data_IF_554004861857
#
_entry.id   IF_554004861857
#
_cell.length_a   1.000
_cell.length_b   1.000
_cell.length_c   1.000
_cell.angle_alpha   90.00
_cell.angle_beta   90.00
_cell.angle_gamma   90.00
#
_symmetry.space_group_name_H-M   'P 1'
#
loop_
_entity.id
_entity.type
_entity.pdbx_description
1 polymer ?
#
# COMPACT_ATOMS: atom_id res chain seq x y z
N UNK A 1 -11.84 15.78 -8.91
CA UNK A 1 -10.35 15.30 -8.54
C UNK A 1 -10.90 14.04 -7.32
N UNK A 2 -11.15 12.77 -7.44
CA UNK A 2 -11.54 11.67 -6.36
C UNK A 2 -10.41 11.93 -5.16
N UNK A 3 -11.27 11.94 -3.64
CA UNK A 3 -10.75 11.97 -2.44
C UNK A 3 -9.33 11.32 -2.35
N UNK A 4 -9.30 10.31 -2.93
CA UNK A 4 -8.02 9.09 -2.75
C UNK A 4 -7.39 10.16 -3.71
N UNK A 5 -7.48 10.82 -4.73
CA UNK A 5 -5.79 11.73 -5.29
C UNK A 5 -5.83 12.73 -4.87
N UNK A 6 -6.83 13.47 -4.01
CA UNK A 6 -6.00 14.80 -2.72
C UNK A 6 -5.33 14.40 -1.79
N UNK A 7 -5.50 12.90 -1.33
CA UNK A 7 -4.42 12.26 -0.26
C UNK A 7 -3.28 11.65 -0.74
N UNK A 8 -3.30 11.31 -2.24
CA UNK A 8 -2.30 10.57 -2.64
C UNK A 8 -1.11 12.53 -2.67
N UNK A 9 -2.11 13.41 -3.34
CA UNK A 9 -1.08 14.84 -3.85
C UNK A 9 -0.32 15.32 -2.37
N UNK A 10 -1.18 15.18 -1.16
CA UNK A 10 -1.16 15.69 -0.37
C UNK A 10 0.17 14.87 0.56
N UNK A 11 0.54 13.57 0.34
CA UNK A 11 0.91 12.12 1.09
C UNK A 11 2.51 12.43 0.33
N UNK A 12 2.13 13.19 -1.17
CA UNK A 12 3.73 13.09 -1.83
C UNK A 12 4.05 14.49 -2.36
N UNK A 13 3.49 15.26 -1.34
CA UNK A 13 3.98 17.28 -1.40
C UNK A 13 5.53 17.08 -0.90
N UNK A 14 6.22 17.43 -1.84
CA UNK A 14 7.81 18.01 -1.30
C UNK A 14 8.35 18.44 0.02
N UNK A 15 7.22 19.39 0.68
CA UNK A 15 7.55 20.12 1.94
C UNK A 15 7.43 18.81 3.20
N UNK A 16 6.69 17.28 2.47
CA UNK A 16 6.70 16.53 3.64
C UNK A 16 7.90 15.38 3.77
N UNK A 17 8.31 14.79 4.85
CA UNK A 17 9.78 14.23 4.99
C UNK A 17 9.64 12.47 4.04
N UNK A 18 10.63 12.16 3.66
CA UNK A 18 10.56 10.93 2.76
C UNK A 18 10.19 9.50 3.57
N UNK A 19 10.74 9.54 4.76
CA UNK A 19 10.36 8.73 6.03
C UNK A 19 8.78 8.38 5.88
N UNK A 20 8.07 9.91 6.25
CA UNK A 20 6.56 9.65 5.81
C UNK A 20 5.83 8.53 4.82
N UNK A 21 6.46 8.87 3.44
CA UNK A 21 6.16 8.06 2.24
C UNK A 21 6.44 6.89 2.51
N UNK A 22 7.30 6.40 3.35
CA UNK A 22 7.97 5.01 3.75
C UNK A 22 6.96 4.16 4.47
N UNK A 23 6.28 4.89 5.44
CA UNK A 23 5.23 4.99 6.65
C UNK A 23 4.10 4.45 6.06
N UNK A 24 3.37 5.18 5.07
CA UNK A 24 2.01 5.42 4.72
C UNK A 24 2.16 3.72 3.46
N UNK A 25 3.28 3.87 2.45
CA UNK A 25 3.55 2.58 1.56
C UNK A 25 3.31 1.16 2.70
N UNK A 26 3.98 1.13 3.93
CA UNK A 26 3.94 0.04 4.73
C UNK A 26 2.44 0.10 4.86
N UNK A 27 1.42 0.94 5.53
CA UNK A 27 0.73 0.91 6.35
C UNK A 27 -0.56 0.48 5.48
N UNK A 28 -0.35 0.68 3.86
CA UNK A 28 -1.31 0.31 2.95
C UNK A 28 -0.66 -1.35 2.55
N UNK A 29 0.33 -1.44 2.77
CA UNK A 29 1.00 -2.78 2.08
C UNK A 29 0.33 -4.39 3.34
N UNK A 30 0.34 -3.88 4.55
CA UNK A 30 0.14 -4.32 5.98
C UNK A 30 -0.82 -4.39 6.07
N UNK A 31 -1.64 -3.10 6.09
CA UNK A 31 -3.10 -2.97 6.32
C UNK A 31 -2.84 -1.84 8.18
N UNK A 32 -1.85 -3.10 9.04
CA UNK A 32 -1.59 -1.96 10.11
C UNK A 32 0.04 -2.11 10.13
N UNK A 33 0.56 -1.45 11.18
CA UNK A 33 1.93 -0.98 11.25
C UNK A 33 2.18 -1.51 12.74
N UNK A 34 3.27 -2.71 12.90
CA UNK A 34 3.68 -3.12 14.11
C UNK A 34 4.82 -2.13 14.32
N UNK A 35 5.28 -2.90 15.52
CA UNK A 35 6.84 -2.43 15.96
C UNK A 35 8.18 -2.48 15.01
N UNK A 36 8.09 -3.24 14.18
CA UNK A 36 8.77 -3.59 13.40
C UNK A 36 9.04 -2.54 12.15
N UNK A 37 7.54 -2.68 11.77
CA UNK A 37 7.57 -1.04 10.30
C UNK A 37 7.90 -0.03 10.94
N UNK A 38 7.20 0.15 12.27
CA UNK A 38 7.75 1.73 13.23
C UNK A 38 9.51 2.15 13.47
N UNK A 39 9.70 0.29 13.72
CA UNK A 39 11.27 0.84 13.70
C UNK A 39 12.07 1.24 12.31
N UNK A 40 11.62 0.05 11.41
CA UNK A 40 11.81 0.64 10.29
C UNK A 40 11.56 2.04 9.68
N UNK A 41 10.58 2.27 10.08
CA UNK A 41 10.10 4.11 9.51
C UNK A 41 11.05 5.16 10.16
N UNK A 42 11.53 4.94 11.82
CA UNK A 42 12.93 5.18 12.09
C UNK A 42 13.79 5.50 11.91
N UNK A 43 14.53 4.45 11.17
CA UNK A 43 15.83 4.06 10.44
C UNK A 43 16.04 5.15 9.82
N UNK A 44 14.60 5.18 8.39
CA UNK A 44 14.79 5.95 7.67
C UNK A 44 14.40 6.82 7.85
N UNK A 45 14.01 7.69 8.75
CA UNK A 45 14.17 9.34 9.38
C UNK A 45 15.48 9.70 9.82
N UNK A 46 16.46 8.57 10.20
CA UNK A 46 17.64 8.87 10.64
C UNK A 46 18.21 9.10 9.55
N UNK A 47 18.47 8.19 8.63
CA UNK A 47 19.02 8.41 7.09
C UNK A 47 18.42 9.52 6.05
N UNK A 48 17.55 9.86 6.54
CA UNK A 48 16.88 11.33 5.58
C UNK A 48 17.54 12.55 6.82
N UNK A 49 17.93 12.53 7.90
CA UNK A 49 18.22 13.94 8.93
C UNK A 49 19.73 13.41 8.75
N UNK A 50 21.05 12.47 8.14
CA UNK A 50 21.89 12.12 8.48
C UNK A 50 22.61 11.66 9.26
N UNK A 51 21.86 11.48 10.29
CA UNK A 51 22.04 10.46 11.60
C UNK A 51 23.02 8.92 11.53
N UNK A 52 22.35 8.72 9.65
CA UNK A 52 23.01 7.37 9.60
C UNK A 52 22.69 7.35 8.10
N UNK A 53 23.83 6.29 7.54
CA UNK A 53 24.18 6.28 6.13
C UNK A 53 22.81 6.09 5.67
N UNK A 54 22.64 6.64 4.12
CA UNK A 54 21.48 6.20 3.64
C UNK A 54 21.98 4.52 2.81
N UNK A 55 21.03 3.71 3.07
CA UNK A 55 21.17 2.49 2.39
C UNK A 55 21.24 2.64 0.90
N UNK A 56 21.48 1.64 0.09
CA UNK A 56 21.40 1.62 -1.47
C UNK A 56 19.90 1.88 -2.03
N UNK A 57 19.25 0.83 -1.25
CA UNK A 57 17.18 0.56 -1.55
C UNK A 57 16.89 2.26 -1.06
N UNK A 58 17.06 3.06 -0.20
CA UNK A 58 16.94 4.33 0.33
C UNK A 58 15.62 5.27 -0.86
N UNK A 59 16.01 5.11 -1.98
CA UNK A 59 15.22 5.55 -2.90
C UNK A 59 13.67 4.86 -3.41
N UNK A 60 14.02 3.52 -3.48
CA UNK A 60 12.66 2.32 -3.52
C UNK A 60 12.34 2.72 -2.42
N UNK A 61 12.69 2.83 -0.76
CA UNK A 61 11.61 2.46 0.45
C UNK A 61 11.28 4.06 0.70
N UNK A 62 11.86 5.02 -0.10
CA UNK A 62 10.96 6.07 -0.17
C UNK A 62 10.11 7.02 -1.49
N UNK A 63 9.98 5.76 -2.12
CA UNK A 63 9.35 5.83 -3.16
C UNK A 63 7.98 6.38 -2.71
N UNK A 64 7.06 7.60 -3.97
CA UNK A 64 5.81 7.83 -3.79
C UNK A 64 4.89 7.23 -3.50
N UNK A 65 3.94 7.42 -2.96
CA UNK A 65 2.85 6.40 -2.88
C UNK A 65 2.14 6.94 -3.62
N UNK A 66 1.34 5.74 -4.58
CA UNK A 66 0.12 5.12 -5.11
C UNK A 66 -0.98 4.63 -5.06
N UNK A 67 -1.94 5.55 -5.89
CA UNK A 67 -2.95 5.13 -6.32
C UNK A 67 -3.44 3.83 -6.63
N UNK A 68 -2.92 2.61 -5.90
CA UNK A 68 -3.55 1.17 -5.73
C UNK A 68 -4.73 0.96 -5.22
N UNK A 69 -5.44 0.38 -6.04
CA UNK A 69 -7.59 -0.36 -5.86
C UNK A 69 -8.55 0.92 -5.44
N UNK A 70 -7.69 2.48 -5.45
CA UNK A 70 -8.58 3.19 -5.26
C UNK A 70 -9.30 3.85 -6.20
N UNK A 71 -9.70 3.30 -7.29
CA UNK A 71 -10.56 3.86 -8.06
C UNK A 71 -11.93 3.75 -7.76
N UNK A 72 -12.78 4.73 -8.59
CA UNK A 72 -14.22 4.78 -7.92
C UNK A 72 -14.48 3.59 -9.50
N UNK A 73 -15.10 2.34 -9.27
CA UNK A 73 -15.44 1.33 -10.24
C UNK A 73 -16.61 1.81 -10.68
N UNK A 74 -16.66 2.80 -11.65
CA UNK A 74 -17.01 3.34 -12.85
C UNK A 74 -17.95 2.41 -13.78
N UNK A 75 -16.95 1.05 -14.11
CA UNK A 75 -17.34 -0.09 -14.96
C UNK A 75 -17.71 -0.90 -13.97
N UNK A 76 -18.36 -2.29 -14.79
CA UNK A 76 -17.97 -3.30 -14.11
C UNK A 76 -16.85 -4.41 -14.29
N UNK A 77 -16.79 -4.55 -13.18
CA UNK A 77 -15.21 -5.30 -12.62
C UNK A 77 -15.26 -6.46 -13.39
N UNK A 78 -15.19 -7.15 -14.28
CA UNK A 78 -15.30 -8.81 -14.60
C UNK A 78 -14.17 -9.59 -14.24
N UNK A 79 -13.99 -10.37 -13.19
CA UNK A 79 -13.11 -11.42 -12.45
C UNK A 79 -13.29 -12.71 -13.31
N UNK A 80 -11.98 -12.18 -14.54
CA UNK A 80 -11.70 -12.91 -15.62
C UNK A 80 -11.52 -14.51 -15.30
N UNK A 81 -10.37 -14.66 -14.71
CA UNK A 81 -9.65 -15.83 -14.04
C UNK A 81 -9.28 -15.67 -12.60
N UNK A 82 -9.27 -17.04 -11.77
CA UNK A 82 -8.60 -16.36 -10.92
C UNK A 82 -7.45 -17.89 -10.98
N UNK A 83 -6.19 -17.91 -10.93
CA UNK A 83 -4.63 -18.32 -10.71
C UNK A 83 -4.58 -19.42 -9.77
N UNK A 84 -3.84 -20.35 -10.00
CA UNK A 84 -2.86 -20.51 -8.76
C UNK A 84 -3.44 -21.14 -7.22
N UNK A 85 -4.90 -21.51 -7.14
CA UNK A 85 -5.64 -21.35 -6.04
C UNK A 85 -5.15 -23.32 -5.62
N UNK A 86 -4.72 -23.81 -4.26
CA UNK A 86 -5.01 -24.55 -3.51
C UNK A 86 -6.46 -25.42 -3.18
N UNK A 87 -7.06 -26.28 -3.73
CA UNK A 87 -8.24 -26.40 -3.65
C UNK A 87 -9.09 -25.55 -4.30
N UNK A 88 -9.27 -26.08 -5.77
CA UNK A 88 -10.39 -25.63 -6.76
C UNK A 88 -11.53 -26.43 -6.35
N UNK A 89 -12.18 -27.42 -6.25
CA UNK A 89 -13.46 -28.04 -5.66
C UNK A 89 -14.30 -26.82 -5.38
N UNK A 90 -13.85 -25.59 -4.69
CA UNK A 90 -15.38 -24.75 -4.47
C UNK A 90 -15.69 -24.27 -5.11
N UNK A 91 -14.83 -23.96 -5.92
CA UNK A 91 -15.50 -23.20 -7.96
C UNK A 91 -16.14 -23.79 -8.50
N UNK A 92 -17.40 -24.32 -8.23
CA UNK A 92 -18.96 -25.11 -8.90
C UNK A 92 -19.35 -24.03 -9.31
N UNK A 93 -20.32 -23.83 -10.77
CA UNK A 93 -20.70 -22.81 -11.23
C UNK A 93 -22.02 -23.13 -9.84
N UNK A 94 -22.26 -21.66 -9.75
CA UNK A 94 -23.14 -20.47 -8.90
C UNK A 94 -22.86 -20.07 -7.30
N UNK A 95 -21.31 -20.82 -7.00
CA UNK A 95 -21.07 -19.81 -5.98
C UNK A 95 -20.28 -18.76 -5.94
N UNK A 96 -21.44 -17.57 -5.34
CA UNK A 96 -20.64 -16.27 -4.77
C UNK A 96 -20.06 -16.40 -3.87
N UNK A 97 -18.75 -15.34 -4.98
CA UNK A 97 -17.70 -14.85 -4.26
C UNK A 97 -18.33 -13.89 -3.32
N UNK A 98 -18.46 -14.03 -1.46
CA UNK A 98 -18.53 -12.66 -1.04
C UNK A 98 -17.70 -12.29 -0.14
N UNK A 99 -17.22 -10.93 -0.63
CA UNK A 99 -16.53 -10.10 -0.04
C UNK A 99 -17.32 -9.26 1.43
N UNK A 100 -16.44 -10.15 2.51
CA UNK A 100 -16.48 -9.07 3.58
C UNK A 100 -15.60 -8.34 4.37
N UNK A 101 -16.15 -7.12 4.50
CA UNK A 101 -15.11 -6.11 4.81
C UNK A 101 -15.02 -6.70 6.32
N UNK A 102 -13.64 -7.58 7.41
CA UNK A 102 -13.81 -7.54 8.53
C UNK A 102 -13.82 -6.11 9.25
N UNK A 103 -14.59 -6.22 10.27
CA UNK A 103 -14.56 -5.19 11.12
C UNK A 103 -13.82 -5.23 12.44
#
# INVERSE_FOLDING_TARGET
MPVASKICELLNNKSKPNWWRFTINRAIECGELSSVELEEAYLIAKMEFGLEEKCANYPSLTKPVELTGYHEEVEETRLVSIGNTTNISNLVSQKKLNFQLLD
#
